data_IF_927045745795
#
_entry.id   IF_927045745795
#
_cell.length_a   1.000
_cell.length_b   1.000
_cell.length_c   1.000
_cell.angle_alpha   90.00
_cell.angle_beta   90.00
_cell.angle_gamma   90.00
#
_symmetry.space_group_name_H-M   'P 1'
#
loop_
_entity.id
_entity.type
_entity.pdbx_description
1 polymer ?
#
# COMPACT_ATOMS: atom_id res chain seq x y z
N UNK A 1 15.94 -5.28 18.86
CA UNK A 1 14.46 -4.84 17.89
C UNK A 1 14.10 -6.33 17.76
N UNK A 2 13.31 -6.45 18.22
CA UNK A 2 11.59 -7.12 17.47
C UNK A 2 12.31 -7.39 15.67
N UNK A 3 12.39 -8.77 15.76
CA UNK A 3 12.20 -8.87 14.20
C UNK A 3 10.82 -9.00 14.02
N UNK A 4 10.19 -8.18 13.72
CA UNK A 4 8.77 -8.79 13.38
C UNK A 4 8.96 -9.47 11.95
N UNK A 5 8.46 -10.39 11.90
CA UNK A 5 8.18 -11.62 10.89
C UNK A 5 6.73 -11.22 10.30
N UNK A 6 7.39 -10.31 8.56
CA UNK A 6 6.40 -10.47 8.14
C UNK A 6 5.48 -11.40 7.58
N UNK A 7 4.17 -11.63 8.07
CA UNK A 7 3.11 -12.50 7.70
C UNK A 7 2.94 -12.41 5.96
N UNK A 8 3.48 -13.17 5.59
CA UNK A 8 2.75 -13.38 3.72
C UNK A 8 1.15 -13.56 3.67
N UNK A 9 0.34 -13.15 3.41
CA UNK A 9 -0.81 -13.86 3.04
C UNK A 9 -0.87 -14.50 1.83
N UNK A 10 -1.83 -15.27 2.44
CA UNK A 10 -2.09 -16.26 1.20
C UNK A 10 -3.21 -16.35 0.02
N UNK A 11 -3.27 -17.18 -0.87
CA UNK A 11 -4.10 -16.64 -1.73
C UNK A 11 -6.09 -16.04 -1.92
N UNK A 12 -5.55 -16.86 -0.05
CA UNK A 12 -7.21 -17.02 0.17
C UNK A 12 -7.73 -15.58 0.92
N UNK A 13 -6.50 -15.56 1.79
CA UNK A 13 -6.12 -14.47 2.66
C UNK A 13 -6.74 -12.78 1.51
N UNK A 14 -5.93 -12.88 0.75
CA UNK A 14 -6.05 -11.90 -0.26
C UNK A 14 -6.98 -11.73 -1.04
N UNK A 15 -7.88 -13.07 -1.57
CA UNK A 15 -9.14 -12.88 -1.71
C UNK A 15 -10.34 -12.24 -1.13
N UNK A 16 -10.11 -12.53 0.25
CA UNK A 16 -10.95 -12.05 1.10
C UNK A 16 -10.90 -10.94 1.70
N UNK A 17 -9.86 -10.59 1.34
CA UNK A 17 -9.28 -8.37 1.68
C UNK A 17 -9.45 -7.96 0.07
N UNK A 18 -9.73 -8.53 -0.77
CA UNK A 18 -10.51 -7.72 -2.12
C UNK A 18 -11.90 -7.38 -1.99
N UNK A 19 -12.34 -8.44 -1.31
CA UNK A 19 -13.78 -8.47 -0.94
C UNK A 19 -14.06 -7.94 0.24
N UNK A 20 -13.48 -7.66 1.00
CA UNK A 20 -14.01 -6.62 2.53
C UNK A 20 -13.19 -5.25 1.85
N UNK A 21 -12.16 -4.92 1.37
CA UNK A 21 -12.05 -3.89 1.02
C UNK A 21 -12.69 -3.10 -0.43
N UNK A 22 -13.22 -3.93 -0.92
CA UNK A 22 -14.42 -4.02 -1.96
C UNK A 22 -13.01 -3.33 -3.50
N UNK A 23 -12.05 -4.09 -3.92
CA UNK A 23 -11.61 -3.33 -4.55
C UNK A 23 -10.61 -4.24 -5.31
N UNK A 24 -10.62 -4.72 -6.51
CA UNK A 24 -9.64 -5.84 -7.21
C UNK A 24 -8.11 -5.81 -7.23
N UNK A 25 -7.36 -6.16 -6.45
CA UNK A 25 -5.85 -6.10 -6.57
C UNK A 25 -5.26 -6.60 -8.02
N UNK A 26 -4.35 -5.20 -8.81
CA UNK A 26 -3.68 -5.65 -9.91
C UNK A 26 -2.95 -6.62 -9.41
N UNK A 27 -2.37 -7.51 -10.49
CA UNK A 27 -1.69 -8.82 -10.50
C UNK A 27 -0.01 -8.30 -10.20
N UNK A 28 0.51 -6.88 -10.10
CA UNK A 28 1.09 -6.37 -9.44
C UNK A 28 1.47 -5.81 -8.54
N UNK A 29 0.51 -5.80 -7.74
CA UNK A 29 0.09 -5.40 -5.96
C UNK A 29 0.07 -7.19 -5.59
N UNK A 30 -0.52 -8.11 -6.05
CA UNK A 30 -0.72 -9.26 -5.44
C UNK A 30 0.88 -9.90 -5.73
N UNK A 31 1.64 -9.11 -6.72
CA UNK A 31 3.10 -9.90 -6.78
C UNK A 31 3.94 -9.52 -5.58
N UNK A 32 3.62 -8.16 -5.15
CA UNK A 32 4.01 -7.19 -3.95
C UNK A 32 3.93 -7.95 -2.79
N UNK A 33 2.52 -8.22 -2.78
CA UNK A 33 1.92 -8.91 -1.17
C UNK A 33 2.82 -10.21 -1.03
N UNK A 34 3.09 -10.52 -2.17
CA UNK A 34 3.40 -12.21 -1.90
C UNK A 34 5.68 -12.02 -2.10
N UNK A 35 5.48 -10.77 -2.39
CA UNK A 35 7.07 -10.90 -1.68
C UNK A 35 7.41 -10.72 -0.58
N UNK A 36 6.34 -10.61 0.31
CA UNK A 36 6.48 -9.80 1.61
C UNK A 36 6.28 -8.31 2.21
N UNK A 37 5.78 -7.70 1.19
CA UNK A 37 5.96 -5.91 0.67
C UNK A 37 7.32 -5.57 0.85
N UNK A 38 7.96 -5.94 0.02
CA UNK A 38 9.63 -6.30 -0.01
C UNK A 38 9.58 -4.31 -0.74
N UNK A 39 10.18 -3.38 -0.05
CA UNK A 39 11.02 -2.14 -0.33
C UNK A 39 12.64 -2.46 0.20
N UNK A 40 12.85 -3.10 0.08
CA UNK A 40 14.31 -3.09 0.06
C UNK A 40 14.91 -2.37 1.79
N UNK A 41 15.51 -1.40 1.54
CA UNK A 41 16.30 -0.18 2.49
C UNK A 41 15.25 1.20 2.32
N UNK A 42 14.15 1.03 1.78
CA UNK A 42 13.50 2.32 1.56
C UNK A 42 13.14 2.74 2.70
N UNK A 43 13.20 4.03 3.75
CA UNK A 43 12.41 4.21 4.93
C UNK A 43 10.75 4.03 4.62
N UNK A 44 10.07 3.71 3.95
CA UNK A 44 8.87 3.19 4.04
C UNK A 44 8.34 2.08 4.34
N UNK A 45 7.23 1.99 4.79
CA UNK A 45 6.61 0.87 5.74
C UNK A 45 4.82 0.54 4.66
N UNK A 46 5.05 -0.56 3.65
CA UNK A 46 3.78 -0.69 3.10
C UNK A 46 2.48 -1.55 4.01
N UNK A 47 1.55 -1.08 3.53
CA UNK A 47 0.40 -1.88 4.46
C UNK A 47 0.12 -3.02 4.15
N UNK A 48 -0.02 -3.68 5.27
CA UNK A 48 -0.50 -4.99 5.42
C UNK A 48 -1.84 -5.50 5.56
N UNK A 49 -1.85 -6.43 4.65
CA UNK A 49 -3.20 -7.52 5.23
C UNK A 49 -3.19 -8.84 6.37
N UNK A 50 -3.08 -8.38 7.26
CA UNK A 50 -2.71 -9.31 8.33
C UNK A 50 -3.74 -9.36 9.44
N UNK A 51 -4.26 -10.82 9.84
CA UNK A 51 -4.96 -11.52 11.01
C UNK A 51 -4.10 -11.42 11.87
N UNK A 52 -4.06 -11.73 13.35
CA UNK A 52 -3.98 -10.02 13.71
C UNK A 52 -3.80 -9.18 13.29
N UNK A 53 -4.31 -7.89 13.40
CA UNK A 53 -4.09 -6.65 12.45
C UNK A 53 -2.87 -5.92 13.20
N UNK A 54 -1.62 -5.34 12.32
CA UNK A 54 -0.65 -4.80 12.81
C UNK A 54 -0.45 -3.58 13.00
N UNK A 55 0.38 -2.38 13.33
CA UNK A 55 0.50 -0.90 13.16
C UNK A 55 0.45 -0.60 11.81
N UNK A 56 0.53 -1.67 10.58
CA UNK A 56 0.53 -1.00 9.15
C UNK A 56 -0.71 -1.93 8.16
N UNK A 57 -1.77 -1.90 9.52
CA UNK A 57 -2.83 -2.75 8.87
C UNK A 57 -3.81 -2.02 7.86
N UNK A 58 -3.88 -2.24 6.47
CA UNK A 58 -4.65 -1.80 5.77
C UNK A 58 -6.06 -1.50 5.88
N UNK A 59 -6.42 -2.05 6.72
CA UNK A 59 -8.14 -1.98 6.58
C UNK A 59 -8.28 -0.77 8.03
N UNK A 60 -7.54 -0.32 8.92
CA UNK A 60 -7.66 0.54 9.73
C UNK A 60 -7.18 1.52 9.36
N UNK A 61 -6.02 1.98 8.33
CA UNK A 61 -5.67 3.05 7.65
C UNK A 61 -6.70 3.73 6.39
N UNK A 62 -7.72 2.35 5.83
CA UNK A 62 -8.63 2.59 4.57
C UNK A 62 -9.85 3.73 5.19
N UNK A 63 -10.14 3.17 6.66
CA UNK A 63 -11.02 3.80 7.79
C UNK A 63 -10.55 5.36 8.05
N UNK A 64 -9.40 5.14 8.29
CA UNK A 64 -8.56 6.46 9.25
C UNK A 64 -8.67 7.49 7.78
N UNK A 65 -8.00 7.32 6.69
CA UNK A 65 -7.23 7.88 5.47
C UNK A 65 -8.83 8.54 4.85
N UNK A 66 -10.23 8.17 4.49
CA UNK A 66 -11.01 8.43 4.31
C UNK A 66 -12.34 9.23 5.31
N UNK A 67 -12.23 8.81 6.84
CA UNK A 67 -12.38 9.73 7.71
C UNK A 67 -12.57 10.93 8.21
N UNK A 68 -10.99 10.92 7.75
CA UNK A 68 -9.81 12.18 8.01
C UNK A 68 -9.65 13.05 7.69
N UNK A 69 -9.24 12.60 6.34
CA UNK A 69 -8.35 13.58 4.98
C UNK A 69 -9.24 13.27 3.86
N UNK A 70 -10.23 12.48 3.64
CA UNK A 70 -11.59 12.71 2.47
C UNK A 70 -10.43 11.63 1.54
N UNK A 71 -9.13 10.83 1.61
CA UNK A 71 -9.22 10.25 0.61
C UNK A 71 -10.39 9.49 -0.37
N UNK A 72 -9.63 9.80 -1.46
CA UNK A 72 -11.18 9.05 -2.17
C UNK A 72 -11.09 7.63 -2.63
N UNK A 73 -12.69 7.48 -2.92
CA UNK A 73 -12.86 6.12 -2.65
C UNK A 73 -12.40 4.72 -3.95
N UNK A 74 -11.86 5.50 -5.15
CA UNK A 74 -11.34 4.94 -6.35
C UNK A 74 -9.50 4.15 -5.44
N UNK A 75 -9.05 5.36 -4.98
CA UNK A 75 -7.80 4.93 -4.18
C UNK A 75 -7.78 4.00 -3.01
N UNK A 76 -7.04 3.13 -3.26
CA UNK A 76 -6.80 1.94 -2.17
C UNK A 76 -4.76 2.47 -1.75
N UNK A 77 -4.93 3.00 -0.68
CA UNK A 77 -3.66 3.02 -0.18
C UNK A 77 -2.80 2.21 0.33
N UNK A 78 -1.93 2.16 -0.32
CA UNK A 78 -0.53 1.04 0.39
C UNK A 78 0.40 1.36 1.01
N UNK A 79 0.89 2.04 0.91
CA UNK A 79 1.74 3.06 2.26
C UNK A 79 1.50 4.20 2.47
N UNK A 80 1.40 4.09 3.65
CA UNK A 80 1.07 5.67 4.41
C UNK A 80 2.88 6.27 4.81
N UNK A 81 3.00 7.80 4.01
CA UNK A 81 3.93 8.95 4.89
C UNK A 81 3.46 9.98 5.46
N UNK A 82 3.09 9.93 6.61
CA UNK A 82 3.27 11.28 7.40
C UNK A 82 1.56 12.19 7.02
N UNK A 83 1.12 10.89 6.73
CA UNK A 83 -0.65 11.06 6.44
C UNK A 83 -0.87 11.49 5.00
N UNK A 84 -0.07 11.50 4.11
CA UNK A 84 0.08 11.12 2.85
C UNK A 84 0.30 9.84 2.41
N UNK A 85 -0.28 9.07 1.31
CA UNK A 85 -0.78 8.19 0.91
C UNK A 85 -0.28 7.59 -0.56
N UNK A 86 0.39 6.49 -1.26
CA UNK A 86 0.96 5.78 -1.89
C UNK A 86 -0.62 5.07 -1.91
N UNK A 87 -1.35 5.21 -3.46
CA UNK A 87 -2.61 4.91 -3.57
C UNK A 87 -2.70 3.95 -5.13
N UNK A 88 -3.00 2.68 -5.26
CA UNK A 88 -3.38 2.11 -6.19
C UNK A 88 -4.66 3.09 -6.93
N UNK A 89 -4.77 2.79 -7.98
CA UNK A 89 -6.09 3.26 -8.53
C UNK A 89 -6.27 2.45 -9.41
N UNK A 90 -8.02 2.55 -10.13
CA UNK A 90 -8.51 1.69 -10.84
C UNK A 90 -7.86 1.18 -12.25
N UNK A 91 -6.78 1.90 -12.64
CA UNK A 91 -6.38 1.44 -13.86
C UNK A 91 -5.14 0.63 -13.68
N UNK A 92 -4.51 0.47 -11.47
CA UNK A 92 -3.57 -0.32 -11.47
C UNK A 92 -2.56 0.56 -11.14
N UNK A 93 -2.47 2.27 -11.67
CA UNK A 93 -0.99 2.40 -11.48
C UNK A 93 -1.07 3.16 -9.85
N UNK A 94 -0.03 3.00 -9.23
CA UNK A 94 0.16 4.18 -8.02
C UNK A 94 0.37 5.75 -8.31
N UNK A 95 -0.27 6.35 -7.57
CA UNK A 95 -0.45 7.72 -7.66
C UNK A 95 0.34 8.16 -5.99
N UNK A 96 0.57 9.73 -5.56
CA UNK A 96 0.54 9.75 -4.46
C UNK A 96 0.04 10.61 -4.22
N UNK A 97 -1.18 11.02 -3.48
CA UNK A 97 -2.02 11.34 -2.59
C UNK A 97 -1.73 11.90 -1.55
N UNK A 98 -1.73 13.46 -1.15
CA UNK A 98 -1.34 14.29 0.03
C UNK A 98 -2.64 14.77 0.28
N UNK A 99 -2.44 14.67 1.52
CA UNK A 99 -3.87 15.76 2.52
C UNK A 99 -3.32 17.67 2.09
N UNK A 100 -2.00 17.48 1.81
CA UNK A 100 -2.04 19.39 1.65
C UNK A 100 -2.26 19.43 0.19
N UNK A 101 -2.36 18.85 -0.46
CA UNK A 101 -3.01 19.67 -1.60
C UNK A 101 -2.66 18.37 -2.83
N UNK A 102 -2.50 18.79 -4.63
CA UNK A 102 -2.73 17.88 -5.61
C UNK A 102 -1.20 17.77 -5.73
N UNK A 103 -0.97 16.65 -6.30
CA UNK A 103 0.46 16.19 -6.89
C UNK A 103 -0.03 15.52 -8.20
N UNK A 104 1.19 15.33 -8.83
CA UNK A 104 1.06 14.84 -10.48
C UNK A 104 1.99 13.52 -10.46
N UNK A 105 2.48 13.06 -9.23
CA UNK A 105 3.43 11.83 -9.28
C UNK A 105 2.56 11.01 -9.08
N UNK A 106 2.79 9.33 -10.00
CA UNK A 106 2.22 8.38 -10.81
C UNK A 106 3.58 7.52 -10.85
N UNK A 107 3.10 6.14 -10.70
CA UNK A 107 3.76 5.08 -11.56
C UNK A 107 2.58 4.28 -12.01
N UNK A 108 3.79 3.01 -12.77
CA UNK A 108 2.67 2.59 -14.17
C UNK A 108 2.13 1.39 -13.05
N UNK A 109 2.73 0.95 -12.25
CA UNK A 109 2.26 -0.29 -10.93
C UNK A 109 2.81 -0.02 -10.18
N UNK A 110 2.80 -1.08 -9.10
CA UNK A 110 3.04 -1.61 -7.82
C UNK A 110 4.75 -1.86 -8.29
N UNK A 111 5.23 -2.57 -9.05
CA UNK A 111 6.84 -2.68 -8.95
C UNK A 111 7.70 -1.61 -9.71
N UNK A 112 6.76 -0.73 -10.54
CA UNK A 112 7.46 0.47 -10.75
C UNK A 112 7.85 1.48 -9.50
N UNK A 113 6.85 1.54 -8.92
CA UNK A 113 6.97 2.26 -7.79
C UNK A 113 8.02 1.99 -6.63
N UNK A 114 7.83 0.50 -5.90
CA UNK A 114 8.68 -0.08 -5.57
C UNK A 114 9.75 -0.38 -5.79
N UNK A 115 10.47 -0.57 -7.22
CA UNK A 115 12.11 0.17 -7.56
C UNK A 115 12.32 1.61 -7.38
N UNK A 116 11.54 2.49 -7.66
CA UNK A 116 12.02 3.71 -7.70
C UNK A 116 11.88 4.40 -6.15
N UNK A 117 11.31 3.65 -5.32
CA UNK A 117 11.27 3.84 -3.80
C UNK A 117 13.12 3.91 -3.28
N UNK A 118 12.83 1.84 -3.40
CA UNK A 118 14.69 1.37 -3.27
C UNK A 118 15.80 2.20 -3.93
N UNK A 119 15.56 2.62 -4.99
CA UNK A 119 16.64 3.38 -5.68
C UNK A 119 16.86 4.60 -5.38
N UNK A 120 15.71 5.48 -4.28
CA UNK A 120 15.87 6.74 -3.93
C UNK A 120 16.61 6.81 -2.72
N UNK A 121 16.40 5.44 -2.07
CA UNK A 121 16.86 5.29 -0.27
C UNK A 121 18.28 4.77 -0.36
N UNK A 122 19.06 4.26 -1.58
CA UNK A 122 20.15 4.37 -2.39
C UNK A 122 21.33 5.29 -1.89
N UNK A 123 20.70 6.73 -2.62
CA UNK A 123 21.15 7.52 -2.85
C UNK A 123 21.20 8.54 -1.69
#
# INVERSE_FOLDING_TARGET
>A
MKEFEVKIPTDIEIAEAQEKLGFTFPPEYVAFIKSGYDLGDAPLEALEIVDPPSYADIYEVLVSARKFYDLPVELMPICEDNSDYYCINNNGEVVFWSHNGTTDEKWANVTAWAKQMVLEAGE
#
